data_IF_521559540845
#
_entry.id   IF_521559540845
#
_cell.length_a   1.000
_cell.length_b   1.000
_cell.length_c   1.000
_cell.angle_alpha   90.00
_cell.angle_beta   90.00
_cell.angle_gamma   90.00
#
_symmetry.space_group_name_H-M   'P 1'
#
loop_
_entity.id
_entity.type
_entity.pdbx_description
1 polymer ?
#
# COMPACT_ATOMS: atom_id res chain seq x y z
N UNK A 1 -46.92 10.79 21.14
CA UNK A 1 -45.70 11.38 20.92
C UNK A 1 -45.46 12.58 21.08
N UNK A 2 -45.64 13.70 21.98
CA UNK A 2 -45.56 15.02 22.00
C UNK A 2 -44.86 16.12 21.41
N UNK A 3 -44.91 16.85 20.44
CA UNK A 3 -43.90 17.84 19.85
C UNK A 3 -43.38 18.93 20.11
N UNK A 4 -44.23 19.07 21.47
CA UNK A 4 -44.06 20.47 21.97
C UNK A 4 -43.11 20.70 23.34
N UNK A 5 -42.22 19.76 23.13
CA UNK A 5 -40.71 19.81 23.89
C UNK A 5 -39.55 20.31 23.01
N UNK A 6 -39.45 20.89 21.87
CA UNK A 6 -38.64 21.02 20.69
C UNK A 6 -38.15 22.59 20.62
N UNK A 7 -39.16 23.35 21.98
CA UNK A 7 -38.72 24.55 21.72
C UNK A 7 -37.68 25.66 22.23
N UNK A 8 -36.59 25.44 22.87
CA UNK A 8 -35.47 25.67 23.45
C UNK A 8 -33.78 25.77 23.17
N UNK A 9 -33.57 24.64 21.89
CA UNK A 9 -32.63 24.39 21.58
C UNK A 9 -32.53 25.08 20.05
N UNK A 10 -31.19 25.91 20.16
CA UNK A 10 -31.09 26.91 18.99
C UNK A 10 -31.10 25.77 17.60
N UNK A 11 -31.02 26.32 16.55
CA UNK A 11 -31.14 25.31 15.58
C UNK A 11 -30.08 25.10 14.60
N UNK A 12 -29.90 24.45 14.37
CA UNK A 12 -27.76 24.50 13.66
C UNK A 12 -27.55 26.03 13.21
N UNK A 13 -28.70 25.82 12.07
CA UNK A 13 -28.78 27.02 11.32
C UNK A 13 -28.45 28.26 12.27
N UNK A 14 -29.39 28.50 13.09
CA UNK A 14 -29.02 29.93 14.23
C UNK A 14 -28.31 30.39 14.54
N UNK A 15 -27.00 28.91 14.56
CA UNK A 15 -25.52 29.33 15.36
C UNK A 15 -24.32 29.46 14.43
N UNK A 16 -24.80 29.15 13.15
CA UNK A 16 -23.80 28.62 11.90
C UNK A 16 -24.25 29.68 10.56
N UNK A 17 -25.33 30.22 10.70
CA UNK A 17 -26.07 30.54 9.75
C UNK A 17 -25.94 29.97 8.17
N UNK A 18 -25.10 30.58 7.22
CA UNK A 18 -24.91 29.95 5.57
C UNK A 18 -23.68 28.66 5.31
N UNK A 19 -23.18 28.87 6.65
CA UNK A 19 -22.17 27.86 6.68
C UNK A 19 -22.36 26.79 7.58
N UNK A 20 -23.83 26.20 8.12
CA UNK A 20 -23.94 25.48 8.33
C UNK A 20 -24.32 23.98 6.81
N UNK A 21 -23.74 23.01 7.32
CA UNK A 21 -24.30 21.91 6.32
C UNK A 21 -25.92 22.11 5.95
N UNK A 22 -25.91 21.28 4.96
CA UNK A 22 -27.69 21.21 4.16
C UNK A 22 -27.92 20.45 5.12
N UNK A 23 -29.46 20.60 5.13
CA UNK A 23 -30.11 19.57 6.37
C UNK A 23 -30.28 18.30 5.71
N UNK A 24 -30.01 17.63 4.87
CA UNK A 24 -30.04 16.22 4.36
C UNK A 24 -28.54 15.51 5.21
N UNK A 25 -27.76 16.58 4.34
CA UNK A 25 -26.30 15.99 5.28
C UNK A 25 -26.52 15.88 7.12
N UNK A 26 -26.60 16.85 7.44
CA UNK A 26 -27.45 16.69 9.04
C UNK A 26 -28.08 15.74 9.23
N UNK A 27 -28.69 15.37 8.64
CA UNK A 27 -30.31 13.86 8.78
C UNK A 27 -28.93 12.78 8.99
N UNK A 28 -28.04 12.55 7.82
CA UNK A 28 -27.40 11.68 7.12
C UNK A 28 -26.50 11.11 8.29
N UNK A 29 -25.59 12.63 9.31
CA UNK A 29 -24.94 12.16 9.90
C UNK A 29 -25.57 11.94 11.30
N UNK A 30 -27.02 12.68 11.76
CA UNK A 30 -27.50 11.96 12.85
C UNK A 30 -27.78 10.17 12.81
N UNK A 31 -28.48 9.79 11.58
CA UNK A 31 -28.83 8.36 11.51
C UNK A 31 -27.29 7.77 11.62
N UNK A 32 -26.45 8.68 11.23
CA UNK A 32 -24.88 7.45 11.62
C UNK A 32 -24.72 6.88 13.31
N UNK A 33 -25.19 8.30 14.02
CA UNK A 33 -24.90 8.73 14.96
C UNK A 33 -25.69 7.77 15.55
N UNK A 34 -26.87 7.52 15.06
CA UNK A 34 -28.00 6.62 15.86
C UNK A 34 -27.87 5.06 15.95
N UNK A 35 -27.39 4.65 14.50
CA UNK A 35 -26.55 3.33 14.07
C UNK A 35 -25.17 2.86 15.24
N UNK A 36 -24.56 3.88 15.80
CA UNK A 36 -23.62 3.90 16.91
C UNK A 36 -21.89 3.93 16.47
N UNK A 37 -22.10 5.04 15.01
CA UNK A 37 -21.13 5.82 14.56
C UNK A 37 -20.70 6.96 15.57
N UNK A 38 -19.40 6.54 16.38
CA UNK A 38 -18.88 7.62 17.26
C UNK A 38 -17.88 8.74 16.49
N UNK A 39 -17.21 8.00 15.18
CA UNK A 39 -15.97 8.71 14.19
C UNK A 39 -16.94 10.48 13.59
N UNK A 40 -16.19 10.82 13.45
CA UNK A 40 -16.98 12.37 12.79
C UNK A 40 -15.91 12.31 11.19
N UNK A 41 -14.90 11.35 11.06
CA UNK A 41 -14.50 11.12 9.81
C UNK A 41 -15.06 10.70 8.62
N UNK A 42 -14.93 10.83 7.30
CA UNK A 42 -15.69 10.61 6.60
C UNK A 42 -14.94 9.18 5.90
N UNK A 43 -16.14 8.62 5.64
CA UNK A 43 -15.42 6.88 5.15
C UNK A 43 -14.72 7.07 4.20
N UNK A 44 -13.67 6.06 4.22
CA UNK A 44 -12.82 5.80 2.93
C UNK A 44 -13.60 5.54 2.08
N UNK A 45 -13.12 6.81 1.11
CA UNK A 45 -13.63 7.13 -0.02
C UNK A 45 -12.56 6.06 -1.12
N UNK A 46 -13.98 5.22 -1.78
CA UNK A 46 -13.11 4.65 -3.20
C UNK A 46 -12.35 5.47 -4.22
N UNK A 47 -11.07 5.64 -3.50
CA UNK A 47 -10.45 6.83 -4.96
C UNK A 47 -10.24 6.12 -6.11
N UNK A 48 -9.78 6.85 -7.39
CA UNK A 48 -9.48 5.91 -8.51
C UNK A 48 -8.69 4.76 -8.15
N UNK A 49 -9.21 3.81 -8.99
CA UNK A 49 -8.89 2.36 -9.31
C UNK A 49 -7.30 2.48 -10.20
N UNK A 50 -5.94 2.79 -9.60
CA UNK A 50 -5.29 2.34 -10.21
C UNK A 50 -5.28 1.15 -11.24
N UNK A 51 -5.62 1.51 -12.78
CA UNK A 51 -5.70 0.07 -13.55
C UNK A 51 -4.54 -0.84 -13.41
N UNK A 52 -3.55 -0.25 -13.08
CA UNK A 52 -2.14 -1.07 -12.64
C UNK A 52 -1.56 -1.47 -11.61
N UNK A 53 -2.40 -1.72 -10.90
CA UNK A 53 -2.55 -2.32 -9.55
C UNK A 53 -3.15 -3.54 -8.83
N UNK A 54 -3.68 -4.18 -10.22
CA UNK A 54 -4.54 -4.81 -9.90
C UNK A 54 -3.58 -6.48 -9.64
N UNK A 55 -4.30 -7.56 -8.89
CA UNK A 55 -3.18 -8.11 -8.15
C UNK A 55 -2.83 -9.51 -9.34
N UNK A 56 -3.42 -9.48 -10.40
CA UNK A 56 -2.50 -9.95 -11.52
C UNK A 56 -1.42 -9.26 -12.47
N UNK A 57 -1.17 -8.46 -12.04
CA UNK A 57 -0.31 -7.53 -12.64
C UNK A 57 1.18 -7.63 -11.20
N UNK A 58 0.09 -7.66 -9.86
CA UNK A 58 1.22 -7.56 -8.82
C UNK A 58 1.97 -9.51 -8.86
N UNK A 59 1.02 -9.78 -9.24
CA UNK A 59 1.82 -11.92 -9.31
C UNK A 59 2.55 -11.92 -10.76
N UNK A 60 2.66 -11.29 -11.70
CA UNK A 60 3.29 -11.50 -12.89
C UNK A 60 4.27 -10.67 -12.57
N UNK A 61 4.89 -9.25 -11.94
CA UNK A 61 5.87 -8.88 -11.23
C UNK A 61 5.97 -9.59 -10.23
N UNK A 62 6.29 -10.21 -9.49
CA UNK A 62 6.36 -11.26 -8.61
C UNK A 62 7.45 -12.50 -9.21
N UNK A 63 6.89 -13.02 -10.25
CA UNK A 63 7.30 -14.06 -10.86
C UNK A 63 8.91 -13.83 -11.41
N UNK A 64 8.58 -12.44 -12.54
CA UNK A 64 9.66 -11.94 -12.51
C UNK A 64 10.45 -11.93 -11.85
N UNK A 65 10.86 -11.25 -10.61
CA UNK A 65 11.74 -11.27 -9.69
C UNK A 65 12.34 -12.64 -9.18
N UNK A 66 11.38 -13.18 -8.93
CA UNK A 66 11.98 -14.96 -8.71
C UNK A 66 12.94 -15.58 -9.53
N UNK A 67 12.53 -15.38 -10.52
CA UNK A 67 13.29 -16.03 -11.46
C UNK A 67 14.67 -14.73 -12.14
N UNK A 68 14.51 -13.73 -11.95
CA UNK A 68 15.66 -12.87 -12.26
C UNK A 68 15.51 -11.81 -10.82
N UNK A 69 16.27 -11.63 -10.10
CA UNK A 69 16.69 -10.49 -9.29
C UNK A 69 17.49 -9.33 -9.34
N UNK A 70 17.83 -9.85 -10.83
CA UNK A 70 18.38 -8.46 -11.52
C UNK A 70 18.09 -7.69 -12.22
N UNK A 71 16.44 -7.67 -12.51
CA UNK A 71 15.84 -7.14 -13.70
C UNK A 71 15.61 -5.37 -13.20
N UNK A 72 15.93 -5.02 -13.67
CA UNK A 72 15.76 -3.24 -13.44
C UNK A 72 14.09 -3.04 -14.14
N UNK A 73 13.71 -1.85 -13.22
CA UNK A 73 12.76 -1.60 -13.41
C UNK A 73 12.04 -0.95 -14.92
N UNK A 74 12.94 -0.52 -15.57
CA UNK A 74 13.04 -0.30 -16.88
C UNK A 74 12.27 -2.02 -17.67
N UNK A 75 13.31 -2.77 -17.32
CA UNK A 75 13.06 -3.73 -18.19
C UNK A 75 11.91 -4.85 -17.56
N UNK A 76 11.75 -4.67 -16.73
CA UNK A 76 10.19 -4.99 -15.97
C UNK A 76 8.85 -4.53 -16.74
N UNK A 77 8.77 -2.92 -16.73
CA UNK A 77 8.49 -2.57 -17.44
C UNK A 77 8.19 -2.71 -18.98
N UNK A 78 8.60 -2.94 -19.18
CA UNK A 78 8.96 -3.57 -21.05
C UNK A 78 8.60 -4.97 -21.23
N UNK A 79 9.09 -5.80 -20.15
CA UNK A 79 8.14 -7.12 -20.62
C UNK A 79 6.49 -7.21 -19.84
N UNK A 80 6.05 -6.49 -19.20
CA UNK A 80 4.95 -6.37 -18.47
C UNK A 80 3.99 -5.70 -19.35
N UNK A 81 4.42 -4.47 -19.80
CA UNK A 81 3.78 -3.59 -20.72
C UNK A 81 3.26 -2.46 -19.42
N UNK A 82 3.74 -2.74 -18.41
CA UNK A 82 2.66 -1.72 -17.32
C UNK A 82 3.72 -0.13 -17.15
N UNK A 83 3.87 0.86 -17.18
CA UNK A 83 4.27 2.26 -16.75
C UNK A 83 5.61 1.61 -15.75
N UNK A 84 6.48 2.55 -16.21
CA UNK A 84 8.05 2.41 -14.92
C UNK A 84 7.74 3.07 -13.42
N UNK A 85 6.51 3.73 -13.27
CA UNK A 85 6.71 4.19 -12.07
C UNK A 85 5.73 3.13 -11.25
N UNK A 86 4.41 2.89 -11.81
CA UNK A 86 3.58 1.84 -11.35
C UNK A 86 4.56 0.05 -10.94
N UNK A 87 5.28 0.16 -11.64
CA UNK A 87 6.24 -0.93 -11.18
C UNK A 87 6.99 -0.81 -10.45
N UNK A 88 7.74 0.36 -10.13
CA UNK A 88 8.42 0.91 -8.89
C UNK A 88 7.81 1.15 -7.62
N UNK A 89 5.81 1.15 -7.47
CA UNK A 89 5.27 1.89 -6.80
C UNK A 89 5.22 -0.05 -6.29
N UNK A 90 4.40 -0.68 -7.27
CA UNK A 90 4.57 -2.19 -6.91
C UNK A 90 5.36 -3.01 -6.22
N UNK A 91 6.99 -2.90 -6.36
CA UNK A 91 8.24 -2.81 -5.68
C UNK A 91 8.22 -2.53 -4.16
N UNK A 92 7.93 -1.42 -3.82
CA UNK A 92 8.09 -0.56 -2.82
C UNK A 92 7.03 -0.71 -2.15
N UNK A 93 5.66 -0.52 -2.51
CA UNK A 93 4.47 -1.16 -1.83
C UNK A 93 3.96 -2.51 -1.21
N UNK A 94 3.99 -2.89 -2.40
CA UNK A 94 3.52 -4.76 -2.47
C UNK A 94 4.43 -5.44 -1.83
N UNK A 95 5.99 -5.71 -2.44
CA UNK A 95 6.70 -6.00 -2.40
C UNK A 95 7.70 -5.97 -1.19
N UNK A 96 7.64 -4.58 -0.42
CA UNK A 96 8.50 -3.91 0.49
C UNK A 96 10.34 -3.76 -0.02
N UNK A 97 10.21 -3.75 -1.27
CA UNK A 97 11.72 -4.23 -1.91
C UNK A 97 12.53 -2.94 -2.30
N UNK A 98 14.19 -3.14 -1.72
CA UNK A 98 14.58 -1.89 -2.37
C UNK A 98 15.57 -2.18 -3.09
N UNK A 99 15.95 -1.22 -4.13
CA UNK A 99 17.50 -1.53 -4.83
C UNK A 99 18.88 -1.45 -3.96
N UNK A 100 19.02 -3.12 -3.88
CA UNK A 100 20.86 -3.35 -3.19
C UNK A 100 21.86 -3.45 -4.54
N UNK A 101 23.21 -3.05 -4.10
CA UNK A 101 24.20 -2.76 -5.38
C UNK A 101 24.92 -4.22 -4.97
N UNK A 102 25.23 -4.96 -6.25
CA UNK A 102 25.90 -5.74 -5.85
C UNK A 102 27.50 -5.69 -5.41
N UNK A 103 28.05 -6.65 -4.36
CA UNK A 103 28.84 -7.18 -3.81
C UNK A 103 29.97 -7.38 -4.74
N UNK A 104 31.39 -6.61 -4.92
CA UNK A 104 32.55 -7.13 -5.52
C UNK A 104 33.06 -8.35 -5.08
N UNK A 105 33.00 -9.66 -5.97
CA UNK A 105 33.76 -10.85 -5.50
C UNK A 105 35.20 -11.19 -6.33
N UNK A 106 35.78 -11.42 -5.70
CA UNK A 106 37.46 -10.77 -5.66
C UNK A 106 37.75 -12.04 -6.92
N UNK A 107 37.34 -13.23 -6.89
CA UNK A 107 37.51 -14.10 -7.96
C UNK A 107 36.08 -15.35 -7.80
N UNK A 108 35.95 -15.84 -8.81
CA UNK A 108 35.31 -16.58 -9.67
C UNK A 108 35.39 -17.79 -8.89
N UNK A 109 34.90 -18.64 -7.97
CA UNK A 109 35.43 -20.08 -7.45
C UNK A 109 35.35 -21.02 -8.36
N UNK A 110 35.99 -22.36 -8.63
CA UNK A 110 35.72 -23.45 -8.94
C UNK A 110 34.95 -24.44 -8.30
N UNK A 111 34.36 -25.24 -8.17
CA UNK A 111 33.46 -26.16 -7.39
C UNK A 111 34.34 -26.82 -5.76
N UNK A 112 35.51 -27.59 -6.80
CA UNK A 112 36.50 -28.03 -5.95
C UNK A 112 37.49 -26.99 -4.95
N UNK A 113 37.24 -25.64 -5.42
CA UNK A 113 37.98 -24.44 -4.67
C UNK A 113 36.57 -24.11 -3.25
N UNK A 114 35.25 -24.52 -3.49
CA UNK A 114 34.47 -24.02 -2.98
C UNK A 114 34.36 -25.26 -1.52
N UNK A 115 34.58 -26.49 -2.10
CA UNK A 115 34.57 -27.44 -0.87
C UNK A 115 36.15 -27.43 -0.05
N UNK A 116 37.01 -27.45 -0.87
CA UNK A 116 38.20 -27.18 0.35
C UNK A 116 37.90 -25.93 1.13
N UNK A 117 37.50 -25.05 0.77
CA UNK A 117 37.11 -23.55 1.57
C UNK A 117 35.95 -24.23 2.76
N UNK A 118 35.42 -24.88 2.26
CA UNK A 118 34.11 -25.47 3.39
C UNK A 118 34.72 -26.26 4.48
N UNK A 119 35.57 -26.88 4.03
CA UNK A 119 36.08 -28.62 4.58
C UNK A 119 37.23 -27.40 5.83
N UNK A 120 37.94 -26.70 5.15
CA UNK A 120 38.62 -26.23 6.24
C UNK A 120 38.46 -24.92 7.67
N UNK A 121 37.22 -24.30 7.15
CA UNK A 121 36.19 -23.60 7.56
C UNK A 121 35.65 -24.60 9.04
N UNK A 122 34.97 -25.92 8.48
CA UNK A 122 34.77 -26.59 9.41
C UNK A 122 35.34 -27.30 9.93
N UNK A 123 36.79 -27.79 9.75
CA UNK A 123 38.09 -28.34 10.30
C UNK A 123 38.27 -27.44 11.27
N UNK A 124 38.25 -26.30 11.22
CA UNK A 124 39.08 -25.50 12.59
C UNK A 124 37.72 -25.24 13.05
N UNK A 125 38.19 -26.19 13.54
CA UNK A 125 37.45 -26.14 15.64
C UNK A 125 38.61 -25.27 16.41
N UNK A 126 37.27 -24.19 17.23
CA UNK A 126 38.01 -23.52 17.89
C UNK A 126 37.68 -24.30 19.55
#
# INVERSE_FOLDING_TARGET
>A
MDLTGLCSKPTIRTKYGNECFFRVQVFERFIRFKEGRETTEDNPRRGRLSTSKTDENIERIGKLIREDHRLSIRGLAVITGIDKEYVRQILHESFNMHKVCAKMVPKLLTPEQKESRMNICADTQW
#
